data_IF_588663521184
#
_entry.id   IF_588663521184
#
_cell.length_a   1.000
_cell.length_b   1.000
_cell.length_c   1.000
_cell.angle_alpha   90.00
_cell.angle_beta   90.00
_cell.angle_gamma   90.00
#
_symmetry.space_group_name_H-M   'P 1'
#
loop_
_entity.id
_entity.type
_entity.pdbx_description
1 polymer ?
#
# COMPACT_ATOMS: atom_id res chain seq x y z
N UNK A 1 -20.57 17.08 16.08
CA UNK A 1 -19.99 15.64 16.68
C UNK A 1 -18.35 16.35 16.69
N UNK A 2 -17.65 15.79 17.44
CA UNK A 2 -16.16 16.05 17.40
C UNK A 2 -15.54 15.01 16.04
N UNK A 3 -14.89 15.30 15.15
CA UNK A 3 -14.36 14.61 14.00
C UNK A 3 -12.75 14.57 13.83
N UNK A 4 -12.27 13.75 14.00
CA UNK A 4 -10.51 13.26 13.94
C UNK A 4 -10.16 12.99 12.98
N UNK A 5 -10.11 13.53 11.83
CA UNK A 5 -9.25 13.12 10.48
C UNK A 5 -8.18 12.62 10.83
N UNK A 6 -7.63 11.55 10.49
CA UNK A 6 -6.30 10.86 10.91
C UNK A 6 -5.67 10.64 9.23
N UNK A 7 -4.85 11.82 9.12
CA UNK A 7 -4.58 12.02 7.39
C UNK A 7 -3.16 11.37 7.36
N UNK A 8 -3.50 9.91 6.79
CA UNK A 8 -1.82 8.79 6.28
C UNK A 8 -1.43 9.65 5.27
N UNK A 9 -1.42 10.44 4.72
CA UNK A 9 -0.45 11.08 3.19
C UNK A 9 0.63 11.73 4.14
N UNK A 10 1.74 10.91 3.33
CA UNK A 10 3.41 11.61 3.96
C UNK A 10 3.23 13.34 3.78
N UNK A 11 2.74 13.73 2.66
CA UNK A 11 2.31 15.36 2.35
C UNK A 11 2.15 16.12 3.13
N UNK A 12 1.24 15.40 4.63
CA UNK A 12 0.61 16.03 5.71
C UNK A 12 -0.68 17.45 5.14
N UNK A 13 -0.17 18.27 5.53
CA UNK A 13 -1.27 19.72 5.02
C UNK A 13 -1.14 20.14 3.43
N UNK A 14 -0.17 19.58 2.94
CA UNK A 14 0.14 19.23 1.31
C UNK A 14 -0.32 18.29 0.40
N UNK A 15 -1.42 17.14 1.06
CA UNK A 15 -2.07 16.23 0.68
C UNK A 15 -2.95 16.64 0.39
N UNK A 16 -3.06 16.40 -0.85
CA UNK A 16 -4.69 16.24 -2.24
C UNK A 16 -5.73 15.40 -1.76
N UNK A 17 -5.54 14.93 -0.66
CA UNK A 17 -6.69 13.57 -0.44
C UNK A 17 -7.56 14.57 0.94
N UNK A 18 -6.56 15.32 1.58
CA UNK A 18 -7.01 16.37 2.33
C UNK A 18 -7.66 17.18 1.95
N UNK A 19 -7.44 17.65 1.33
CA UNK A 19 -8.72 18.99 0.16
C UNK A 19 -10.09 18.65 0.67
N UNK A 20 -10.53 17.23 -0.30
CA UNK A 20 -11.78 17.00 -0.09
C UNK A 20 -12.86 16.97 1.63
N UNK A 21 -11.57 16.69 2.55
CA UNK A 21 -12.12 16.97 4.13
C UNK A 21 -11.79 18.09 4.38
N UNK A 22 -10.79 18.96 4.18
CA UNK A 22 -11.29 20.46 4.29
C UNK A 22 -12.32 21.59 3.43
N UNK A 23 -13.02 20.78 2.73
CA UNK A 23 -13.82 21.23 1.79
C UNK A 23 -15.11 20.76 2.64
N UNK A 24 -15.31 20.07 3.43
CA UNK A 24 -16.41 19.35 3.94
C UNK A 24 -16.39 20.09 5.01
N UNK A 25 -15.48 19.97 6.05
CA UNK A 25 -15.63 21.19 7.27
C UNK A 25 -15.91 22.76 6.69
N UNK A 26 -15.27 22.90 5.58
CA UNK A 26 -16.45 24.43 5.37
C UNK A 26 -17.78 24.69 5.02
N UNK A 27 -18.26 23.24 4.70
CA UNK A 27 -19.14 23.37 4.19
C UNK A 27 -20.40 22.54 5.66
N UNK A 28 -20.38 21.76 5.80
CA UNK A 28 -20.78 21.22 7.58
C UNK A 28 -19.99 22.41 8.85
N UNK A 29 -19.99 23.25 8.89
CA UNK A 29 -19.86 24.19 10.22
C UNK A 29 -20.12 23.67 11.12
N UNK A 30 -21.48 22.88 11.48
CA UNK A 30 -22.24 22.45 13.02
C UNK A 30 -21.43 21.29 13.49
N UNK A 31 -20.18 20.97 12.40
CA UNK A 31 -18.93 19.77 13.16
C UNK A 31 -17.62 20.34 13.48
N UNK A 32 -17.07 20.10 14.46
CA UNK A 32 -15.68 20.35 15.23
C UNK A 32 -14.42 19.33 14.53
N UNK A 33 -13.76 19.51 13.63
CA UNK A 33 -12.78 18.73 12.53
C UNK A 33 -11.58 19.20 13.58
N UNK A 34 -10.96 18.08 13.48
CA UNK A 34 -9.41 17.82 14.12
C UNK A 34 -8.61 17.06 13.38
N UNK A 35 -7.49 17.85 12.76
CA UNK A 35 -6.38 16.68 11.56
C UNK A 35 -5.65 16.74 12.24
N UNK A 36 -4.89 15.26 12.64
CA UNK A 36 -3.64 14.82 13.04
C UNK A 36 -3.03 14.21 11.74
N UNK A 37 -1.58 14.60 11.33
CA UNK A 37 -0.92 14.37 10.27
C UNK A 37 -0.15 12.96 10.24
N UNK A 38 -0.20 11.89 10.73
CA UNK A 38 -0.19 11.19 11.31
C UNK A 38 0.88 10.05 10.04
N UNK A 39 0.92 10.61 8.88
CA UNK A 39 1.58 10.06 7.62
C UNK A 39 2.81 10.71 7.06
N UNK A 40 2.88 12.40 7.73
CA UNK A 40 4.02 13.15 8.30
C UNK A 40 4.57 12.98 9.19
N UNK A 41 4.32 12.53 10.63
CA UNK A 41 4.78 12.67 11.70
C UNK A 41 4.64 11.23 12.49
N UNK A 42 4.78 10.04 11.13
CA UNK A 42 5.02 8.51 12.08
C UNK A 42 5.81 8.40 12.89
N UNK A 43 7.20 9.18 12.76
CA UNK A 43 8.57 8.87 13.25
C UNK A 43 8.35 9.83 14.93
N UNK A 44 7.47 10.62 14.74
CA UNK A 44 7.42 11.58 16.01
C UNK A 44 6.20 10.87 16.85
N UNK A 45 5.22 10.00 16.14
CA UNK A 45 4.52 9.26 17.14
C UNK A 45 4.55 7.71 17.69
N UNK A 46 5.60 6.83 16.93
CA UNK A 46 6.47 6.07 17.02
C UNK A 46 7.26 5.86 18.66
N UNK A 47 7.47 7.69 19.52
CA UNK A 47 7.88 7.82 20.55
C UNK A 47 6.80 8.48 21.70
N UNK A 48 5.89 9.73 20.95
CA UNK A 48 5.03 10.32 21.42
C UNK A 48 3.70 10.28 21.54
N UNK A 49 3.20 8.86 21.74
CA UNK A 49 2.33 8.28 20.94
C UNK A 49 1.00 8.78 22.10
N UNK A 50 1.38 9.08 23.13
CA UNK A 50 0.47 9.52 24.39
C UNK A 50 -0.14 11.12 24.09
N UNK A 51 0.61 11.95 23.25
CA UNK A 51 -0.10 13.52 23.21
C UNK A 51 -1.25 12.96 21.93
N UNK A 52 -1.80 11.70 21.82
CA UNK A 52 -2.50 11.97 20.44
C UNK A 52 -3.82 11.18 21.87
N UNK A 53 -3.93 10.55 22.72
CA UNK A 53 -4.59 9.83 23.25
C UNK A 53 -5.81 10.70 23.51
N UNK A 54 -5.85 11.82 24.30
CA UNK A 54 -7.30 12.70 24.95
C UNK A 54 -7.66 12.87 23.65
N UNK A 55 -7.36 13.27 23.12
CA UNK A 55 -8.11 13.83 21.26
C UNK A 55 -8.74 12.76 20.90
N UNK A 56 -8.01 11.22 21.00
CA UNK A 56 -8.73 9.71 20.21
C UNK A 56 -10.40 9.60 20.99
N UNK A 57 -10.07 9.67 22.31
CA UNK A 57 -11.23 9.24 23.37
C UNK A 57 -11.78 10.98 23.17
N UNK A 58 -11.65 11.84 22.97
CA UNK A 58 -13.13 12.59 23.08
C UNK A 58 -13.88 13.09 21.23
N UNK A 59 -13.28 11.94 20.35
CA UNK A 59 -13.73 11.91 18.99
C UNK A 59 -14.88 10.97 19.50
N UNK A 60 -15.85 11.85 18.49
CA UNK A 60 -17.35 11.15 18.04
C UNK A 60 -16.82 9.91 17.13
N UNK A 61 -16.38 10.45 15.62
CA UNK A 61 -16.06 9.89 14.77
C UNK A 61 -14.59 9.82 14.06
N UNK A 62 -13.90 8.59 13.68
CA UNK A 62 -12.51 8.80 13.26
C UNK A 62 -12.95 8.95 11.87
N UNK A 63 -12.21 9.39 11.22
CA UNK A 63 -12.19 9.29 9.60
C UNK A 63 -10.38 9.19 8.94
N UNK A 64 -10.05 8.13 8.47
CA UNK A 64 -9.23 7.76 7.78
C UNK A 64 -8.67 8.33 6.51
N UNK A 65 -7.91 9.17 6.28
CA UNK A 65 -7.93 9.69 5.33
C UNK A 65 -6.03 9.57 4.55
N UNK A 66 -6.11 8.84 3.18
CA UNK A 66 -4.75 8.56 2.82
C UNK A 66 -5.11 8.51 1.39
N UNK A 67 -4.07 8.24 0.51
CA UNK A 67 -3.68 8.21 -1.25
C UNK A 67 -2.97 7.00 -0.57
N UNK A 68 -3.70 5.90 -2.01
CA UNK A 68 -3.25 4.73 -2.15
C UNK A 68 -2.05 4.50 -2.73
N UNK A 69 -1.12 3.76 -1.87
CA UNK A 69 0.33 3.42 -2.23
C UNK A 69 0.41 1.70 -2.41
N UNK A 70 0.77 1.25 -2.96
CA UNK A 70 1.13 0.01 -3.51
C UNK A 70 -0.02 -1.04 -2.95
N UNK A 71 -0.97 -0.97 -3.64
CA UNK A 71 -2.30 -1.17 -3.63
C UNK A 71 -3.10 -1.64 -2.07
N UNK A 72 -2.20 -0.60 -1.32
CA UNK A 72 -2.89 -0.49 0.26
C UNK A 72 -2.37 0.99 0.56
N UNK A 73 -3.03 1.43 1.96
CA UNK A 73 -2.79 2.27 3.06
C UNK A 73 -1.36 2.94 2.69
N UNK A 74 -0.51 4.09 2.97
CA UNK A 74 0.82 4.05 2.92
C UNK A 74 1.38 4.02 4.20
N UNK A 75 2.84 3.18 4.24
CA UNK A 75 3.42 2.61 5.45
C UNK A 75 3.22 3.32 6.49
N UNK A 76 2.85 4.67 6.85
CA UNK A 76 3.08 5.69 7.61
C UNK A 76 1.84 5.30 8.41
N UNK A 77 0.80 5.13 7.61
CA UNK A 77 -0.87 4.89 8.19
C UNK A 77 -1.02 3.64 8.55
N UNK A 78 0.20 2.32 8.17
CA UNK A 78 0.23 1.40 8.57
C UNK A 78 0.69 1.02 9.93
N UNK A 79 1.72 1.62 9.99
CA UNK A 79 2.70 1.46 11.42
C UNK A 79 1.66 2.15 12.55
N UNK A 80 0.84 3.41 11.68
CA UNK A 80 0.04 4.12 13.00
C UNK A 80 -1.25 2.85 13.68
N UNK A 81 -1.59 2.36 12.64
CA UNK A 81 -2.62 1.72 13.29
C UNK A 81 -1.77 0.29 14.16
N UNK A 82 -1.00 -0.03 13.96
CA UNK A 82 0.12 -0.74 14.88
C UNK A 82 0.06 -0.20 16.17
N UNK A 83 0.95 1.13 16.48
CA UNK A 83 0.50 2.30 17.38
C UNK A 83 -0.60 2.11 18.09
N UNK A 84 -1.62 2.14 17.14
CA UNK A 84 -2.95 2.05 18.38
C UNK A 84 -3.51 0.80 18.70
N UNK A 85 -2.95 -0.23 18.47
CA UNK A 85 -3.22 -1.53 18.87
C UNK A 85 -2.08 -1.80 20.00
N UNK A 86 -0.93 -1.51 20.03
CA UNK A 86 0.45 -1.75 21.00
C UNK A 86 -0.17 -0.67 21.69
N UNK A 87 -0.71 0.53 22.19
CA UNK A 87 -1.06 1.21 23.39
C UNK A 87 -2.47 1.00 23.91
N UNK A 88 -3.90 -0.11 23.63
CA UNK A 88 -4.43 0.12 24.49
C UNK A 88 -5.72 1.14 24.21
N UNK A 89 -5.61 1.81 23.15
CA UNK A 89 -6.45 3.01 23.60
C UNK A 89 -8.19 2.62 23.57
N UNK A 90 -9.05 3.16 24.22
CA UNK A 90 -10.40 2.88 24.53
C UNK A 90 -11.06 3.74 23.10
N UNK A 91 -10.73 2.97 22.18
CA UNK A 91 -11.53 4.08 20.95
C UNK A 91 -13.04 2.71 20.54
N UNK A 92 -13.55 1.66 21.21
CA UNK A 92 -14.34 0.92 21.08
C UNK A 92 -15.25 1.72 20.95
N UNK A 93 -16.45 1.19 20.22
CA UNK A 93 -17.69 1.59 19.22
C UNK A 93 -17.66 3.27 19.08
N UNK A 94 -16.36 4.19 19.44
CA UNK A 94 -16.93 4.97 18.40
C UNK A 94 -16.90 4.49 16.45
N UNK A 95 -17.67 5.77 16.17
CA UNK A 95 -17.47 5.57 14.60
C UNK A 95 -16.39 5.62 13.87
N UNK A 96 -16.16 4.90 12.80
CA UNK A 96 -15.15 4.99 11.95
C UNK A 96 -15.56 5.27 10.33
N UNK A 97 -14.77 5.73 9.89
CA UNK A 97 -14.91 5.77 7.98
C UNK A 97 -13.51 5.64 7.59
N UNK A 98 -13.52 5.90 6.38
CA UNK A 98 -12.17 6.47 5.79
C UNK A 98 -12.52 7.15 4.35
N UNK A 99 -11.61 8.07 3.59
CA UNK A 99 -11.46 8.86 2.73
C UNK A 99 -10.58 9.08 1.97
N UNK A 100 -10.73 8.34 0.80
CA UNK A 100 -9.03 7.53 0.03
C UNK A 100 -8.68 8.76 -1.59
N UNK A 101 -7.86 9.00 -1.87
CA UNK A 101 -7.86 9.44 -3.42
C UNK A 101 -6.77 8.52 -3.93
N UNK A 102 -6.63 7.96 -5.44
CA UNK A 102 -6.46 7.41 -6.22
C UNK A 102 -6.43 7.51 -7.16
N UNK A 103 -5.50 6.69 -8.42
CA UNK A 103 -6.31 6.86 -9.90
C UNK A 103 -7.30 5.16 -9.92
N UNK A 104 -8.07 4.92 -9.11
CA UNK A 104 -8.73 3.54 -9.13
C UNK A 104 -7.86 2.61 -9.11
N UNK A 105 -6.34 2.57 -8.73
CA UNK A 105 -5.68 1.43 -8.57
C UNK A 105 -5.78 0.84 -7.38
N UNK A 106 -6.66 -0.36 -7.21
CA UNK A 106 -6.76 -1.21 -6.39
C UNK A 106 -6.86 -0.46 -4.99
N UNK A 107 -7.91 0.47 -5.15
CA UNK A 107 -8.46 1.42 -3.56
C UNK A 107 -8.98 0.34 -3.19
N UNK A 108 -9.93 -0.92 -3.73
CA UNK A 108 -10.88 -1.66 -2.66
C UNK A 108 -9.62 -2.59 -1.78
N UNK A 109 -8.46 -2.78 -1.98
CA UNK A 109 -7.69 -3.46 -0.83
C UNK A 109 -7.30 -3.00 0.26
N UNK A 110 -7.00 -1.36 -0.26
CA UNK A 110 -7.10 -0.28 0.89
C UNK A 110 -7.85 -0.32 1.54
N UNK A 111 -9.19 -0.18 0.87
CA UNK A 111 -10.57 0.18 2.01
C UNK A 111 -10.72 -1.09 2.73
N UNK A 112 -10.36 -2.10 2.40
CA UNK A 112 -10.74 -3.44 3.04
C UNK A 112 -9.63 -3.48 4.34
N UNK A 113 -8.55 -3.10 3.99
CA UNK A 113 -7.61 -3.14 5.04
C UNK A 113 -7.98 -1.97 5.82
N UNK A 114 -8.55 -0.74 6.33
CA UNK A 114 -9.03 -0.05 7.00
C UNK A 114 -10.00 -0.82 7.63
N UNK A 115 -11.02 -1.39 6.87
CA UNK A 115 -12.77 -1.69 7.27
C UNK A 115 -12.33 -2.88 8.26
N UNK A 116 -11.13 -3.93 7.96
CA UNK A 116 -10.88 -5.00 8.63
C UNK A 116 -10.23 -4.41 10.05
N UNK A 117 -9.10 -3.89 9.72
CA UNK A 117 -8.76 -2.94 11.13
C UNK A 117 -9.31 -2.03 12.06
N UNK A 118 -10.39 -1.76 11.14
CA UNK A 118 -11.38 -0.35 12.15
C UNK A 118 -12.34 -1.84 13.48
N UNK A 119 -12.72 -2.63 12.32
CA UNK A 119 -13.61 -4.01 13.19
C UNK A 119 -12.55 -4.61 14.20
N UNK A 120 -11.62 -4.89 14.10
CA UNK A 120 -10.36 -5.37 14.87
C UNK A 120 -10.45 -4.52 16.40
N UNK A 121 -10.33 -2.90 15.93
CA UNK A 121 -10.52 -2.09 17.50
C UNK A 121 -11.96 -1.66 17.86
N UNK A 122 -12.96 -2.74 17.45
CA UNK A 122 -14.39 -2.66 17.88
C UNK A 122 -15.22 -1.22 17.11
N UNK A 123 -14.32 -0.24 16.04
CA UNK A 123 -14.79 0.48 15.45
C UNK A 123 -16.06 0.29 14.60
N UNK A 124 -17.58 0.86 15.00
CA UNK A 124 -18.77 1.34 14.05
C UNK A 124 -18.18 1.61 12.72
N UNK A 125 -17.93 0.73 11.95
CA UNK A 125 -17.69 1.17 10.42
C UNK A 125 -18.25 1.33 9.36
N UNK A 126 -18.63 2.34 8.77
CA UNK A 126 -18.97 2.52 7.74
C UNK A 126 -18.47 3.41 6.33
N UNK A 127 -18.78 2.34 5.73
CA UNK A 127 -18.01 2.34 4.36
C UNK A 127 -17.67 3.54 3.57
N UNK A 128 -16.74 3.93 3.65
CA UNK A 128 -15.51 5.19 2.92
C UNK A 128 -16.06 5.47 1.88
N UNK A 129 -15.39 6.62 0.86
CA UNK A 129 -15.63 6.78 -0.47
C UNK A 129 -13.84 6.91 -0.96
N UNK A 130 -13.96 6.49 -1.83
CA UNK A 130 -12.66 6.17 -2.95
C UNK A 130 -13.04 7.80 -3.71
N UNK A 131 -12.20 8.65 -4.21
CA UNK A 131 -12.07 9.56 -4.64
C UNK A 131 -11.22 9.31 -6.18
N UNK A 132 -10.93 10.23 -7.18
CA UNK A 132 -9.53 10.24 -8.12
C UNK A 132 -8.93 11.36 -7.36
N UNK A 133 -8.11 11.72 -7.82
CA UNK A 133 -6.91 12.91 -7.54
C UNK A 133 -7.41 14.13 -7.81
N UNK A 134 -8.63 14.04 -9.17
CA UNK A 134 -9.02 15.29 -9.38
C UNK A 134 -10.86 15.60 -9.26
N UNK A 135 -11.02 14.58 -8.55
CA UNK A 135 -12.49 14.83 -8.25
C UNK A 135 -13.01 15.80 -7.90
N UNK A 136 -12.51 16.61 -6.39
CA UNK A 136 -13.06 17.97 -5.62
C UNK A 136 -13.14 19.12 -6.58
N UNK A 137 -12.49 18.25 -7.93
CA UNK A 137 -12.46 20.06 -8.65
C UNK A 137 -13.36 19.73 -9.84
N UNK A 138 -14.44 18.68 -10.19
CA UNK A 138 -15.74 18.87 -10.38
C UNK A 138 -16.90 18.75 -10.06
N UNK A 139 -17.85 19.21 -10.05
CA UNK A 139 -18.97 19.75 -9.05
C UNK A 139 -19.46 18.36 -8.77
N UNK A 140 -19.43 17.12 -9.99
CA UNK A 140 -19.83 15.57 -9.44
C UNK A 140 -18.97 15.25 -8.36
N UNK A 141 -17.67 15.54 -8.11
CA UNK A 141 -16.70 15.17 -7.41
C UNK A 141 -17.26 15.62 -5.50
N UNK A 142 -17.70 17.35 -5.99
CA UNK A 142 -17.77 18.42 -4.52
C UNK A 142 -19.85 17.51 -4.07
N UNK A 143 -20.12 16.99 -5.21
CA UNK A 143 -22.09 16.32 -4.65
C UNK A 143 -21.77 15.06 -4.18
N UNK A 144 -20.61 14.00 -4.57
CA UNK A 144 -19.95 13.12 -4.34
C UNK A 144 -19.46 12.84 -2.66
N UNK A 145 -18.57 13.90 -2.26
CA UNK A 145 -18.57 14.09 -1.14
C UNK A 145 -19.25 14.93 0.15
N UNK A 146 -20.44 15.39 -0.56
CA UNK A 146 -21.35 15.82 0.09
C UNK A 146 -22.06 14.97 0.43
N UNK A 147 -22.58 14.15 -0.87
CA UNK A 147 -23.31 12.65 -0.23
C UNK A 147 -22.68 11.43 0.74
N UNK A 148 -21.43 11.13 0.61
CA UNK A 148 -20.48 10.66 0.99
C UNK A 148 -20.71 11.04 2.99
N UNK A 149 -20.47 12.41 3.07
CA UNK A 149 -20.80 13.22 4.55
C UNK A 149 -22.22 12.83 4.97
N UNK A 150 -23.06 13.23 4.41
CA UNK A 150 -24.76 13.42 4.65
C UNK A 150 -25.04 11.72 4.86
N UNK A 151 -24.62 11.01 4.16
CA UNK A 151 -24.84 9.55 4.51
C UNK A 151 -24.39 9.02 5.67
N UNK A 152 -22.90 9.65 6.18
CA UNK A 152 -21.99 9.56 7.51
C UNK A 152 -22.96 9.67 8.84
N UNK A 153 -23.44 11.38 8.49
CA UNK A 153 -24.06 11.48 9.25
C UNK A 153 -25.91 10.95 9.89
N UNK A 154 -26.19 10.54 8.75
CA UNK A 154 -27.51 9.81 8.58
C UNK A 154 -26.88 8.21 9.51
N UNK A 155 -25.51 7.53 8.93
CA UNK A 155 -25.56 6.30 9.49
C UNK A 155 -25.50 6.52 11.29
N UNK A 156 -24.96 8.03 11.54
CA UNK A 156 -24.24 8.00 12.93
C UNK A 156 -25.61 8.15 13.70
N UNK A 157 -26.43 9.28 13.44
CA UNK A 157 -27.70 9.67 13.94
C UNK A 157 -28.80 8.30 14.16
N UNK A 158 -28.49 7.70 13.10
CA UNK A 158 -29.33 6.26 13.64
C UNK A 158 -28.69 4.91 13.86
N UNK A 159 -27.62 5.09 14.72
CA UNK A 159 -26.44 4.02 15.16
C UNK A 159 -26.70 2.91 14.12
N UNK A 160 -26.10 3.04 12.31
CA UNK A 160 -25.87 2.39 11.82
C UNK A 160 -24.53 1.98 11.35
N UNK A 161 -24.03 0.74 11.63
CA UNK A 161 -22.53 0.48 11.11
C UNK A 161 -22.80 -0.71 10.19
N UNK A 162 -21.56 -0.96 9.51
CA UNK A 162 -21.11 -1.86 8.41
C UNK A 162 -21.42 -3.24 9.54
N UNK A 163 -21.79 -4.14 9.36
CA UNK A 163 -21.77 -5.37 9.92
C UNK A 163 -21.15 -6.35 8.86
N UNK A 164 -19.85 -6.37 9.21
CA UNK A 164 -19.41 -7.79 8.41
C UNK A 164 -19.61 -9.52 9.27
N UNK A 165 -20.05 -10.21 8.67
CA UNK A 165 -20.32 -11.33 9.19
C UNK A 165 -19.46 -12.65 9.50
N UNK A 166 -18.40 -12.32 8.61
CA UNK A 166 -16.74 -12.91 8.59
C UNK A 166 -16.19 -12.03 9.35
N UNK A 167 -16.60 -11.59 10.37
CA UNK A 167 -15.55 -10.75 12.01
C UNK A 167 -16.10 -12.48 13.11
N UNK A 168 -16.93 -13.25 12.66
CA UNK A 168 -16.91 -14.32 14.24
C UNK A 168 -15.65 -14.86 13.98
N UNK A 169 -15.02 -14.18 15.69
CA UNK A 169 -13.77 -14.99 16.24
C UNK A 169 -13.83 -16.43 16.33
N UNK A 170 -13.21 -16.86 15.21
CA UNK A 170 -12.42 -18.07 14.83
C UNK A 170 -11.43 -18.76 16.04
N UNK A 171 -11.42 -19.89 17.12
CA UNK A 171 -10.99 -20.26 18.05
C UNK A 171 -9.84 -20.89 17.55
N UNK A 172 -9.35 -21.30 16.54
CA UNK A 172 -8.21 -21.96 16.34
C UNK A 172 -6.93 -21.50 16.72
N UNK A 173 -6.29 -22.03 17.95
CA UNK A 173 -5.26 -21.64 18.51
C UNK A 173 -4.10 -22.30 17.80
N UNK A 174 -3.15 -20.63 17.82
CA UNK A 174 -2.14 -20.79 16.79
C UNK A 174 -1.28 -22.00 17.19
N UNK A 175 -1.22 -22.75 16.08
CA UNK A 175 -0.32 -24.46 16.29
C UNK A 175 1.38 -23.56 15.66
N UNK A 176 2.26 -24.03 16.40
CA UNK A 176 3.78 -23.41 15.80
C UNK A 176 4.08 -24.62 14.89
N UNK A 177 4.41 -24.40 13.72
CA UNK A 177 4.92 -25.18 13.01
C UNK A 177 6.35 -25.18 13.33
N UNK A 178 6.40 -27.01 13.74
CA UNK A 178 7.74 -27.80 13.77
C UNK A 178 8.19 -28.50 12.97
N UNK A 179 9.96 -27.57 12.27
CA UNK A 179 10.82 -28.93 11.30
C UNK A 179 10.65 -29.95 11.32
N UNK A 180 10.33 -30.22 10.36
CA UNK A 180 10.16 -31.46 10.01
C UNK A 180 11.48 -31.92 9.07
N UNK A 181 12.38 -31.26 8.78
CA UNK A 181 13.49 -31.30 7.84
C UNK A 181 14.75 -31.38 8.68
N UNK A 182 15.69 -32.00 9.20
CA UNK A 182 17.54 -32.34 9.47
C UNK A 182 18.21 -31.86 8.33
N UNK A 183 19.33 -30.81 8.63
CA UNK A 183 20.22 -30.44 7.64
C UNK A 183 20.34 -31.68 6.41
N UNK A 184 20.25 -31.40 5.22
CA UNK A 184 20.65 -31.61 4.15
C UNK A 184 22.01 -31.74 3.69
N UNK A 185 22.60 -32.83 3.58
CA UNK A 185 24.15 -33.07 2.95
C UNK A 185 24.05 -32.95 1.24
N UNK A 186 23.21 -33.14 1.07
CA UNK A 186 23.35 -32.77 -0.74
C UNK A 186 23.25 -31.18 -1.18
N UNK A 187 24.38 -30.67 -1.96
CA UNK A 187 24.73 -30.06 -2.46
C UNK A 187 23.87 -29.31 -3.23
N UNK A 188 23.62 -27.69 -3.00
CA UNK A 188 22.92 -27.33 -4.07
C UNK A 188 23.16 -26.78 -5.24
N UNK A 189 21.94 -26.39 -6.58
CA UNK A 189 22.75 -26.30 -7.39
C UNK A 189 22.57 -24.80 -7.32
N UNK A 190 23.87 -24.03 -7.84
CA UNK A 190 23.98 -22.92 -7.88
C UNK A 190 23.55 -21.72 -8.75
N UNK A 191 23.22 -22.65 -9.85
CA UNK A 191 23.06 -21.60 -11.60
C UNK A 191 21.86 -21.07 -11.45
N UNK A 192 21.16 -20.82 -10.27
CA UNK A 192 20.23 -20.24 -10.05
C UNK A 192 19.89 -19.39 -8.63
N UNK A 193 19.55 -17.84 -8.43
CA UNK A 193 19.69 -17.30 -7.06
C UNK A 193 18.07 -17.16 -7.05
N UNK A 194 17.91 -17.90 -6.12
CA UNK A 194 16.76 -17.78 -4.98
C UNK A 194 16.75 -17.01 -3.91
N UNK A 195 15.82 -16.08 -4.06
CA UNK A 195 16.15 -15.20 -2.74
C UNK A 195 14.31 -15.15 -1.72
N UNK A 196 14.48 -15.43 -0.81
CA UNK A 196 13.27 -15.28 0.70
C UNK A 196 13.74 -13.98 1.37
N UNK A 197 12.68 -13.01 0.87
CA UNK A 197 12.92 -12.27 1.41
C UNK A 197 11.78 -11.50 2.43
N UNK A 198 11.87 -11.55 3.23
CA UNK A 198 10.79 -12.13 4.75
C UNK A 198 11.22 -10.43 5.61
N UNK A 199 10.03 -10.43 6.49
CA UNK A 199 10.10 -9.89 7.63
C UNK A 199 10.12 -10.38 9.30
N UNK A 200 10.44 -11.79 9.10
CA UNK A 200 10.17 -12.84 9.78
C UNK A 200 10.96 -12.03 11.48
N UNK A 201 9.70 -12.20 12.55
CA UNK A 201 10.73 -11.62 13.79
C UNK A 201 11.64 -12.35 14.62
N UNK A 202 12.49 -12.00 15.48
CA UNK A 202 13.54 -12.82 16.47
C UNK A 202 12.79 -13.80 17.53
N UNK A 203 11.65 -13.48 17.19
CA UNK A 203 10.75 -14.72 18.32
C UNK A 203 9.91 -15.50 17.50
N UNK A 204 9.84 -15.27 15.97
CA UNK A 204 8.65 -15.77 15.24
C UNK A 204 9.52 -17.26 14.82
N UNK A 205 8.96 -17.68 15.49
CA UNK A 205 9.58 -19.31 15.78
C UNK A 205 8.63 -20.03 14.86
N UNK A 206 7.37 -20.25 14.42
CA UNK A 206 6.75 -20.59 12.83
C UNK A 206 7.60 -20.25 11.70
N UNK A 207 6.62 -19.31 11.27
CA UNK A 207 7.89 -18.75 9.90
C UNK A 207 9.24 -19.09 10.39
N UNK A 208 9.50 -18.64 10.95
CA UNK A 208 11.12 -19.06 10.90
C UNK A 208 11.96 -20.75 10.38
N UNK A 209 10.50 -21.77 11.19
CA UNK A 209 11.12 -23.14 10.98
C UNK A 209 10.31 -23.75 9.81
N UNK A 210 8.97 -22.73 9.02
CA UNK A 210 9.21 -23.15 7.77
C UNK A 210 10.18 -22.40 6.73
N UNK A 211 10.92 -21.52 6.67
CA UNK A 211 11.34 -20.61 6.08
C UNK A 211 12.70 -21.52 6.05
N UNK A 212 13.30 -22.43 6.97
CA UNK A 212 14.58 -23.40 7.19
C UNK A 212 13.99 -24.33 6.31
N UNK A 213 12.68 -24.91 6.41
CA UNK A 213 12.65 -26.39 6.42
C UNK A 213 12.77 -26.26 4.50
N UNK A 214 12.32 -24.88 4.00
CA UNK A 214 12.04 -24.70 2.45
C UNK A 214 13.57 -24.80 2.27
N UNK A 215 14.46 -23.85 2.79
CA UNK A 215 15.68 -23.87 2.17
C UNK A 215 16.63 -25.18 2.59
N UNK A 216 15.92 -26.25 3.02
CA UNK A 216 16.80 -27.41 3.34
C UNK A 216 16.32 -28.59 1.66
N UNK A 217 15.15 -28.27 1.75
CA UNK A 217 14.10 -28.87 0.68
C UNK A 217 14.56 -28.50 -0.64
N UNK A 218 14.70 -27.22 -0.52
CA UNK A 218 14.70 -26.72 -2.39
C UNK A 218 16.07 -26.60 -3.05
N UNK A 219 15.84 -27.11 -4.25
CA UNK A 219 17.32 -27.70 -4.70
C UNK A 219 18.04 -26.66 -5.56
N UNK A 220 17.62 -25.37 -5.24
CA UNK A 220 18.90 -24.80 -5.50
C UNK A 220 19.54 -23.88 -4.92
N UNK A 221 20.79 -23.19 -4.43
CA UNK A 221 21.21 -22.09 -3.70
C UNK A 221 19.93 -21.15 -3.24
N UNK A 222 20.10 -20.96 -2.06
CA UNK A 222 18.76 -19.62 -1.44
C UNK A 222 19.39 -19.26 -0.20
N UNK A 223 18.91 -17.44 -0.48
CA UNK A 223 19.86 -16.43 0.62
C UNK A 223 18.82 -15.72 1.20
N UNK A 224 18.63 -15.51 2.18
CA UNK A 224 17.44 -14.85 3.09
C UNK A 224 18.39 -13.01 3.08
N UNK A 225 16.70 -12.43 2.50
CA UNK A 225 17.31 -10.91 3.49
C UNK A 225 16.05 -11.00 4.62
N UNK A 226 16.27 -10.33 5.04
CA UNK A 226 15.18 -9.61 6.54
C UNK A 226 14.83 -8.23 6.45
N UNK A 227 14.24 -8.08 5.73
CA UNK A 227 13.46 -6.18 5.72
C UNK A 227 13.75 -6.02 7.03
N UNK A 228 13.49 -6.07 8.17
CA UNK A 228 13.46 -5.37 9.56
C UNK A 228 14.71 -5.41 10.03
N UNK A 229 16.04 -5.46 9.20
CA UNK A 229 17.62 -5.47 9.31
C UNK A 229 17.29 -4.45 8.82
N UNK A 230 17.07 -3.79 7.45
CA UNK A 230 17.47 -2.74 6.60
C UNK A 230 17.14 -1.28 7.52
N UNK A 231 18.00 -0.67 8.01
CA UNK A 231 18.22 0.40 8.20
C UNK A 231 17.20 1.66 7.11
N UNK A 232 15.90 1.61 7.13
CA UNK A 232 15.08 2.66 6.52
C UNK A 232 15.37 4.18 7.01
N UNK A 233 15.57 5.41 5.99
CA UNK A 233 15.45 6.32 6.89
C UNK A 233 13.94 7.25 6.57
N UNK A 234 13.27 6.15 6.17
CA UNK A 234 11.35 6.52 6.31
C UNK A 234 10.90 5.87 5.12
N UNK A 235 9.81 5.79 5.50
CA UNK A 235 8.78 5.43 3.90
C UNK A 235 8.56 6.33 3.05
N UNK A 236 7.99 6.21 1.73
CA UNK A 236 7.86 7.01 0.67
C UNK A 236 6.96 8.67 1.31
N UNK A 237 7.23 9.32 0.56
CA UNK A 237 7.13 10.83 0.63
C UNK A 237 6.08 11.62 -0.88
N UNK A 238 6.13 10.66 -1.62
CA UNK A 238 5.23 11.31 -2.84
C UNK A 238 5.77 12.56 -3.45
N UNK A 239 7.30 12.97 -3.27
CA UNK A 239 7.21 13.93 -3.80
C UNK A 239 7.81 13.78 -5.55
N UNK A 240 7.59 12.92 -6.04
CA UNK A 240 8.16 12.76 -7.35
C UNK A 240 9.49 12.94 -7.65
N UNK A 241 10.44 13.31 -6.81
CA UNK A 241 12.15 13.22 -7.45
C UNK A 241 12.24 12.38 -8.29
N UNK A 242 11.91 10.88 -7.63
CA UNK A 242 12.49 9.64 -8.14
C UNK A 242 11.66 9.40 -9.87
N UNK A 243 10.61 9.99 -10.57
CA UNK A 243 9.60 9.91 -11.26
C UNK A 243 10.49 10.93 -12.38
N UNK A 244 11.31 11.57 -12.57
CA UNK A 244 12.43 12.39 -13.37
C UNK A 244 13.73 11.50 -13.43
N UNK A 245 14.52 11.60 -12.19
CA UNK A 245 15.88 11.07 -12.07
C UNK A 245 15.93 9.32 -11.86
N UNK A 246 14.68 8.93 -11.46
CA UNK A 246 15.23 7.34 -11.26
C UNK A 246 16.00 7.39 -10.01
N UNK A 247 16.30 8.29 -8.92
CA UNK A 247 16.95 7.82 -7.47
C UNK A 247 15.83 8.10 -6.44
N UNK A 248 15.52 8.28 -5.55
CA UNK A 248 14.78 8.68 -4.27
C UNK A 248 15.79 9.69 -3.63
N UNK A 249 14.60 9.98 -2.73
CA UNK A 249 15.06 11.51 -1.58
C UNK A 249 16.62 10.71 -0.79
N UNK A 250 16.15 9.19 -0.30
CA UNK A 250 16.33 8.93 0.36
C UNK A 250 18.43 8.29 0.27
N UNK A 251 18.71 8.84 1.51
CA UNK A 251 20.60 8.56 0.85
C UNK A 251 20.62 7.30 1.99
N UNK A 252 19.63 6.01 2.21
CA UNK A 252 20.10 5.31 3.18
C UNK A 252 20.47 4.00 2.36
N UNK A 253 20.69 4.42 0.82
CA UNK A 253 21.67 3.58 0.24
C UNK A 253 20.29 2.25 -0.38
N UNK A 254 19.17 2.45 -0.09
CA UNK A 254 17.92 1.47 -0.57
C UNK A 254 17.95 1.22 -2.06
N UNK A 255 18.19 2.31 -3.09
CA UNK A 255 17.84 2.16 -4.53
C UNK A 255 18.82 0.82 -5.05
N UNK A 256 20.34 1.35 -4.53
CA UNK A 256 21.07 -0.18 -5.12
C UNK A 256 20.77 -0.94 -4.32
N UNK A 257 20.46 -1.30 -3.25
CA UNK A 257 20.18 -2.50 -2.21
C UNK A 257 18.89 -2.83 -3.58
N UNK A 258 18.05 -2.68 -3.66
CA UNK A 258 16.46 -3.11 -4.42
C UNK A 258 17.23 -3.35 -5.96
N UNK A 259 17.83 -2.88 -6.25
CA UNK A 259 19.12 -3.13 -7.84
C UNK A 259 19.75 -4.10 -7.53
N UNK A 260 20.78 -4.44 -6.94
CA UNK A 260 22.01 -5.71 -6.79
C UNK A 260 21.30 -6.59 -5.80
N UNK A 261 20.82 -6.10 -4.50
CA UNK A 261 20.52 -7.27 -3.93
C UNK A 261 19.12 -7.91 -4.33
N UNK A 262 17.98 -7.27 -4.27
CA UNK A 262 16.78 -8.06 -4.73
C UNK A 262 16.49 -8.49 -5.86
N UNK A 263 16.60 -7.25 -6.87
CA UNK A 263 15.92 -7.61 -8.44
C UNK A 263 16.88 -8.37 -9.09
N UNK A 264 17.94 -9.22 -9.06
CA UNK A 264 18.95 -10.05 -9.81
C UNK A 264 18.74 -11.48 -9.16
N UNK A 265 17.63 -11.66 -8.35
CA UNK A 265 17.01 -12.79 -8.28
C UNK A 265 16.20 -13.95 -9.68
N UNK A 266 16.81 -14.63 -9.61
CA UNK A 266 15.79 -15.37 -10.61
C UNK A 266 14.37 -15.84 -10.06
N UNK A 267 14.33 -15.85 -9.11
CA UNK A 267 13.05 -15.96 -8.00
C UNK A 267 12.80 -15.59 -6.59
N UNK A 268 11.77 -14.96 -6.54
CA UNK A 268 11.21 -14.97 -4.95
C UNK A 268 10.43 -15.28 -3.87
N UNK A 269 10.74 -15.70 -3.14
CA UNK A 269 9.65 -15.85 -2.02
C UNK A 269 9.81 -15.35 -0.83
N UNK A 270 8.28 -15.04 -0.91
CA UNK A 270 8.14 -13.18 0.08
C UNK A 270 7.37 -14.26 1.34
N UNK A 271 8.05 -14.41 2.86
CA UNK A 271 8.04 -14.68 3.92
C UNK A 271 7.57 -13.94 5.00
N UNK A 272 6.40 -13.99 5.50
CA UNK A 272 5.85 -13.22 6.64
C UNK A 272 4.61 -13.95 7.30
N UNK A 273 4.64 -13.60 8.74
CA UNK A 273 3.62 -13.26 9.45
C UNK A 273 2.52 -12.37 9.13
N UNK A 274 1.14 -12.96 9.43
CA UNK A 274 0.12 -11.92 8.84
C UNK A 274 -0.07 -11.53 10.26
N UNK A 275 -0.13 -9.74 10.09
CA UNK A 275 -0.33 -9.04 11.38
C UNK A 275 -1.37 -7.90 10.37
N UNK A 276 -2.50 -7.95 11.60
CA UNK A 276 -3.25 -6.44 11.11
C UNK A 276 -3.74 -6.95 9.46
N UNK A 277 -4.49 -8.03 9.17
CA UNK A 277 -5.17 -8.40 8.15
C UNK A 277 -4.25 -8.51 6.57
N UNK A 278 -2.68 -7.89 7.34
CA UNK A 278 -1.91 -8.29 5.98
C UNK A 278 0.02 -8.66 6.37
N UNK A 279 0.80 -8.14 6.88
CA UNK A 279 1.75 -8.43 7.45
C UNK A 279 2.54 -7.20 8.36
N UNK A 280 3.71 -7.42 8.97
CA UNK A 280 4.17 -5.88 9.69
C UNK A 280 4.14 -4.83 8.76
N UNK A 281 4.53 -3.04 9.39
CA UNK A 281 4.59 -2.59 8.87
C UNK A 281 6.04 -2.43 8.32
N UNK A 282 6.70 -3.33 8.27
CA UNK A 282 8.03 -3.25 8.06
C UNK A 282 7.90 -3.96 6.26
N UNK A 283 7.28 -4.49 6.21
CA UNK A 283 6.74 -4.85 4.63
C UNK A 283 6.58 -3.86 3.83
N UNK A 284 5.88 -3.25 4.27
CA UNK A 284 4.82 -1.71 3.94
C UNK A 284 5.83 -0.93 3.43
N UNK A 285 6.90 -0.50 4.54
CA UNK A 285 7.71 0.27 4.15
C UNK A 285 8.93 0.29 2.87
N UNK A 286 9.18 -1.10 2.83
CA UNK A 286 9.89 -1.54 1.16
C UNK A 286 9.32 -1.80 0.64
N UNK A 287 7.59 -2.14 0.10
CA UNK A 287 6.83 -2.34 -0.65
C UNK A 287 6.26 -0.59 -1.27
N UNK A 288 6.54 0.65 -0.45
CA UNK A 288 6.63 1.64 -0.70
C UNK A 288 7.95 2.38 -1.35
N UNK A 289 8.82 1.73 -0.58
CA UNK A 289 10.25 2.46 -0.91
C UNK A 289 10.32 1.49 -2.28
N UNK A 290 9.97 0.93 -2.98
CA UNK A 290 9.82 0.48 -4.42
C UNK A 290 9.28 1.59 -5.49
N UNK A 291 8.71 2.60 -4.88
CA UNK A 291 8.43 3.66 -5.68
C UNK A 291 9.50 4.57 -6.23
N UNK A 292 10.82 4.18 -5.68
CA UNK A 292 12.11 4.46 -6.21
C UNK A 292 12.51 3.96 -7.47
N UNK A 293 11.67 2.57 -7.97
CA UNK A 293 11.44 2.63 -9.31
C UNK A 293 10.44 2.68 -10.12
N UNK A 294 9.55 3.50 -9.96
CA UNK A 294 8.18 4.22 -10.56
C UNK A 294 7.22 2.91 -10.96
N UNK A 295 6.86 3.32 -11.86
CA UNK A 295 5.48 2.39 -12.08
C UNK A 295 5.98 0.77 -13.28
N UNK A 296 7.20 0.34 -12.86
CA UNK A 296 8.14 -0.65 -13.00
C UNK A 296 8.60 -1.62 -12.26
N UNK A 297 7.07 -2.58 -12.14
CA UNK A 297 7.63 -4.00 -11.40
C UNK A 297 8.81 -4.38 -11.24
N UNK A 298 9.25 -4.47 -9.79
CA UNK A 298 10.52 -5.13 -9.48
C UNK A 298 10.40 -6.34 -9.78
N UNK A 299 9.81 -6.71 -9.29
CA UNK A 299 9.73 -8.14 -9.87
C UNK A 299 9.35 -8.57 -11.04
N UNK A 300 9.53 -8.04 -12.13
CA UNK A 300 8.08 -7.87 -13.19
C UNK A 300 9.11 -9.29 -13.71
N UNK A 301 8.02 -10.29 -14.34
CA UNK A 301 7.98 -11.51 -14.91
C UNK A 301 8.66 -12.81 -14.06
N UNK A 302 9.49 -12.08 -12.82
CA UNK A 302 9.84 -13.37 -12.07
C UNK A 302 8.83 -14.61 -11.51
N UNK A 303 9.08 -15.93 -11.19
CA UNK A 303 8.45 -16.79 -10.82
C UNK A 303 8.31 -16.02 -8.67
N UNK A 304 7.15 -16.21 -8.37
CA UNK A 304 7.12 -15.76 -7.12
C UNK A 304 6.25 -16.92 -6.12
N UNK A 305 6.73 -17.36 -5.42
CA UNK A 305 6.00 -18.28 -4.20
C UNK A 305 5.88 -17.33 -2.45
N UNK A 306 5.31 -17.94 -1.74
CA UNK A 306 4.56 -17.05 -0.38
C UNK A 306 4.95 -18.47 0.49
N UNK A 307 5.29 -18.16 1.70
CA UNK A 307 5.30 -18.45 2.89
C UNK A 307 4.53 -17.74 3.52
N UNK A 308 3.91 -17.90 4.58
CA UNK A 308 2.70 -17.39 5.30
C UNK A 308 2.97 -17.95 7.41
N UNK A 309 2.75 -17.36 7.36
CA UNK A 309 2.64 -17.67 9.27
C UNK A 309 1.12 -16.96 9.22
N UNK A 310 0.10 -17.80 9.87
CA UNK A 310 -1.12 -17.31 9.47
C UNK A 310 -1.99 -17.66 9.06
N UNK A 311 -3.95 -17.45 9.81
CA UNK A 311 -4.92 -17.95 9.18
C UNK A 311 -4.87 -17.24 6.99
N UNK A 312 -4.50 -17.55 6.29
CA UNK A 312 -4.07 -16.98 4.97
C UNK A 312 -5.74 -17.42 4.45
N UNK A 313 -6.36 -18.29 4.77
CA UNK A 313 -7.79 -18.87 4.13
C UNK A 313 -8.79 -17.18 4.51
N UNK A 314 -8.92 -17.40 5.84
CA UNK A 314 -9.88 -16.08 5.72
C UNK A 314 -9.18 -15.04 5.77
N UNK A 315 -8.33 -14.36 4.96
CA UNK A 315 -8.00 -12.89 4.90
C UNK A 315 -8.04 -12.73 3.18
N UNK A 316 -9.24 -13.06 2.38
CA UNK A 316 -9.93 -12.29 1.46
C UNK A 316 -8.68 -11.76 0.62
N UNK A 317 -9.05 -10.33 1.74
CA UNK A 317 -7.99 -9.17 1.22
C UNK A 317 -6.61 -9.36 0.95
N UNK A 318 -5.98 -10.32 1.79
CA UNK A 318 -4.56 -10.51 1.28
C UNK A 318 -4.56 -11.21 0.11
N UNK A 319 -5.93 -12.62 0.46
CA UNK A 319 -5.73 -13.49 -1.12
C UNK A 319 -5.70 -12.55 -2.41
N UNK A 320 -6.53 -11.13 -2.33
CA UNK A 320 -6.71 -10.44 -3.52
C UNK A 320 -5.23 -9.62 -3.76
N UNK A 321 -5.09 -9.30 -2.81
CA UNK A 321 -3.39 -8.43 -3.03
C UNK A 321 -2.43 -9.14 -3.21
N UNK A 322 -2.14 -10.20 -2.92
CA UNK A 322 -0.93 -10.82 -3.71
C UNK A 322 -1.45 -11.67 -5.35
N UNK A 323 -2.65 -12.02 -5.31
CA UNK A 323 -2.88 -12.47 -6.48
C UNK A 323 -2.65 -11.22 -7.50
N UNK A 324 -3.34 -9.91 -7.31
CA UNK A 324 -3.31 -8.78 -8.25
C UNK A 324 -1.76 -8.33 -8.31
N UNK A 325 -0.89 -8.29 -7.44
CA UNK A 325 0.23 -8.00 -7.50
C UNK A 325 1.24 -8.60 -8.37
N UNK A 326 0.85 -9.72 -8.41
CA UNK A 326 1.33 -11.10 -9.17
C UNK A 326 0.83 -10.92 -10.51
N UNK A 327 -0.34 -10.64 -10.82
CA UNK A 327 -0.71 -9.86 -12.11
C UNK A 327 -0.38 -8.48 -12.80
N UNK A 328 -0.62 -7.76 -12.15
CA UNK A 328 0.21 -6.64 -12.41
C UNK A 328 1.79 -6.50 -12.73
N UNK A 329 2.34 -7.36 -12.29
CA UNK A 329 3.90 -7.48 -12.08
C UNK A 329 4.62 -8.73 -12.97
N UNK A 330 3.23 -9.55 -13.89
CA UNK A 330 2.98 -10.31 -14.62
C UNK A 330 4.18 -11.87 -14.27
N UNK A 331 4.17 -11.62 -12.81
CA UNK A 331 4.82 -12.74 -12.33
C UNK A 331 3.81 -14.04 -12.52
N UNK A 332 4.71 -15.54 -12.44
CA UNK A 332 4.14 -16.50 -12.01
C UNK A 332 4.07 -16.83 -10.91
N UNK A 333 3.01 -16.71 -10.20
CA UNK A 333 2.45 -17.39 -8.69
C UNK A 333 2.61 -18.79 -9.03
N UNK A 334 3.50 -19.33 -8.27
CA UNK A 334 3.87 -21.00 -8.09
C UNK A 334 2.68 -21.15 -7.02
N UNK A 335 3.10 -20.90 -5.92
CA UNK A 335 2.35 -21.49 -4.68
C UNK A 335 2.23 -21.18 -3.69
N UNK A 336 1.62 -21.14 -2.46
CA UNK A 336 1.43 -20.24 -1.40
C UNK A 336 1.29 -21.57 -0.30
N UNK A 337 2.01 -21.08 1.03
CA UNK A 337 1.87 -22.21 2.10
C UNK A 337 1.63 -20.86 3.00
N UNK A 338 0.86 -22.15 3.57
CA UNK A 338 0.92 -21.17 5.20
C UNK A 338 0.24 -22.72 6.34
N UNK A 339 0.99 -21.77 7.56
CA UNK A 339 1.10 -22.88 8.94
C UNK A 339 -0.59 -23.31 9.59
N UNK A 340 -1.55 -22.89 9.03
CA UNK A 340 -2.62 -22.74 9.73
C UNK A 340 -3.18 -24.00 9.43
N UNK A 341 -3.00 -24.37 7.95
CA UNK A 341 -3.15 -25.74 7.30
C UNK A 341 -2.17 -26.97 8.14
N UNK A 342 -2.86 -28.09 8.41
CA UNK A 342 -2.52 -29.23 9.28
C UNK A 342 -1.15 -29.40 8.29
N UNK A 343 -0.61 -29.63 6.54
CA UNK A 343 -0.19 -30.09 5.83
C UNK A 343 0.37 -29.08 5.17
N UNK A 344 1.34 -28.60 6.16
CA UNK A 344 2.19 -27.03 5.35
C UNK A 344 3.26 -28.06 5.45
N UNK A 345 3.65 -29.24 5.56
CA UNK A 345 5.47 -29.35 5.11
C UNK A 345 4.88 -30.13 3.69
N UNK A 346 4.21 -30.51 3.36
CA UNK A 346 3.64 -31.14 1.73
C UNK A 346 3.13 -30.16 1.07
N UNK A 347 2.76 -28.93 1.69
CA UNK A 347 2.53 -27.83 1.19
C UNK A 347 3.69 -26.95 0.78
N UNK A 348 4.64 -26.86 1.45
CA UNK A 348 6.40 -26.50 1.25
C UNK A 348 7.18 -27.26 0.21
N UNK A 349 6.76 -28.79 -0.30
CA UNK A 349 7.40 -29.60 -1.04
C UNK A 349 6.47 -29.28 -2.09
N UNK A 350 5.38 -28.87 -2.28
CA UNK A 350 4.55 -28.50 -3.33
C UNK A 350 5.39 -26.78 -4.24
N UNK A 351 5.22 -26.26 -3.03
CA UNK A 351 6.03 -24.83 -3.15
C UNK A 351 7.30 -24.99 -4.05
N UNK A 352 7.93 -26.06 -3.53
CA UNK A 352 9.59 -26.26 -4.08
C UNK A 352 9.38 -26.73 -5.31
N UNK A 353 8.80 -27.78 -5.59
CA UNK A 353 8.55 -28.45 -6.94
C UNK A 353 8.05 -27.45 -8.09
N UNK A 354 7.14 -27.04 -7.85
CA UNK A 354 6.19 -25.89 -8.97
C UNK A 354 7.35 -24.69 -8.85
N UNK A 355 7.84 -24.14 -7.94
CA UNK A 355 8.71 -23.22 -8.39
C UNK A 355 10.01 -23.40 -9.18
N UNK A 356 10.93 -24.83 -8.99
CA UNK A 356 11.79 -25.20 -9.54
C UNK A 356 11.26 -25.92 -11.25
N UNK A 357 10.05 -26.03 -10.93
CA UNK A 357 9.75 -26.19 -12.63
C UNK A 357 9.41 -25.09 -13.49
N UNK A 358 8.78 -23.56 -12.73
CA UNK A 358 8.78 -22.62 -13.07
C UNK A 358 9.70 -21.87 -13.33
N UNK A 359 10.83 -22.07 -12.86
CA UNK A 359 12.39 -21.40 -13.32
C UNK A 359 13.17 -21.90 -14.42
N UNK A 360 12.90 -23.24 -14.80
CA UNK A 360 13.56 -24.05 -15.38
C UNK A 360 12.72 -24.37 -16.70
N UNK A 361 11.38 -24.27 -16.86
CA UNK A 361 10.73 -23.77 -17.91
C UNK A 361 10.31 -22.45 -18.34
N UNK A 362 10.93 -21.30 -17.60
CA UNK A 362 10.36 -19.76 -17.79
C UNK A 362 9.07 -20.08 -17.77
N UNK A 363 8.41 -20.28 -16.84
CA UNK A 363 6.45 -20.30 -17.03
C UNK A 363 6.21 -19.03 -16.96
N UNK A 364 5.25 -18.34 -17.34
CA UNK A 364 4.15 -17.18 -17.65
C UNK A 364 2.60 -17.33 -17.72
N UNK A 365 1.83 -16.97 -17.03
CA UNK A 365 0.59 -17.10 -17.45
C UNK A 365 0.27 -15.72 -17.84
N UNK A 366 -1.46 -15.93 -18.94
CA UNK A 366 -1.65 -14.67 -19.46
C UNK A 366 -2.77 -14.21 -18.14
N UNK A 367 -2.67 -13.04 -18.64
CA UNK A 367 -3.32 -11.83 -17.18
C UNK A 367 -5.16 -12.08 -17.12
N UNK A 368 -5.33 -12.14 -15.80
CA UNK A 368 -6.47 -12.15 -15.42
C UNK A 368 -6.77 -10.70 -15.41
N UNK A 369 -8.46 -10.19 -14.81
CA UNK A 369 -9.10 -9.13 -14.60
C UNK A 369 -7.90 -8.30 -13.90
N UNK A 370 -7.21 -8.73 -12.70
CA UNK A 370 -6.29 -7.83 -11.91
C UNK A 370 -5.08 -7.32 -12.65
N UNK A 371 -4.67 -8.27 -13.51
CA UNK A 371 -3.61 -7.80 -14.48
C UNK A 371 -3.96 -6.53 -15.53
N UNK A 372 -4.91 -7.00 -16.03
CA UNK A 372 -5.72 -6.09 -17.43
C UNK A 372 -6.44 -4.89 -16.87
N UNK A 373 -6.78 -4.95 -16.00
CA UNK A 373 -7.33 -3.59 -15.28
C UNK A 373 -6.23 -3.00 -14.69
N UNK A 374 -5.39 -3.68 -13.62
CA UNK A 374 -4.04 -2.51 -12.92
C UNK A 374 -3.30 -1.96 -14.10
N UNK A 375 -3.10 -3.06 -15.34
CA UNK A 375 -1.93 -2.10 -16.16
C UNK A 375 -2.77 -1.31 -17.25
N UNK A 376 -3.94 -1.55 -17.41
CA UNK A 376 -4.52 -0.22 -18.13
C UNK A 376 -4.60 1.31 -17.39
N UNK A 377 -4.90 0.78 -15.86
CA UNK A 377 -4.89 2.75 -15.38
C UNK A 377 -3.44 3.14 -15.34
N UNK A 378 -2.45 2.30 -15.24
CA UNK A 378 -1.18 2.58 -15.10
C UNK A 378 -0.50 3.00 -16.63
N UNK A 379 -0.80 2.11 -17.73
CA UNK A 379 -0.56 2.29 -18.96
C UNK A 379 -1.10 4.20 -19.76
N UNK A 380 -2.51 3.95 -19.02
CA UNK A 380 -3.17 5.09 -19.50
C UNK A 380 -2.07 6.62 -18.95
N UNK A 381 -2.01 6.18 -17.53
CA UNK A 381 -1.67 7.64 -16.33
C UNK A 381 -0.25 8.06 -16.75
N UNK A 382 0.86 6.85 -17.74
CA UNK A 382 2.34 7.08 -17.38
C UNK A 382 2.04 7.78 -19.35
N UNK A 383 1.05 7.13 -19.80
CA UNK A 383 1.22 8.05 -21.41
C UNK A 383 0.75 9.86 -21.63
N UNK A 384 -0.19 9.43 -20.33
CA UNK A 384 -0.93 11.09 -20.26
C UNK A 384 0.43 11.66 -19.95
N UNK A 385 1.22 11.17 -18.48
CA UNK A 385 2.16 11.64 -17.58
C UNK A 385 3.90 11.54 -18.21
N UNK A 386 3.98 11.56 -19.57
CA UNK A 386 4.99 11.16 -20.48
C UNK A 386 6.17 12.17 -19.85
N UNK A 387 6.12 12.97 -20.03
CA UNK A 387 6.81 14.38 -19.76
C UNK A 387 7.36 14.56 -18.14
N UNK A 388 6.37 14.17 -17.11
CA UNK A 388 7.08 14.01 -15.66
C UNK A 388 7.66 12.45 -15.18
N UNK A 389 7.43 11.44 -15.85
CA UNK A 389 7.36 10.27 -15.71
C UNK A 389 8.15 9.75 -16.61
N UNK A 390 9.56 10.41 -16.88
CA UNK A 390 10.22 9.85 -17.90
C UNK A 390 10.45 9.23 -17.69
N UNK A 391 11.31 7.91 -16.86
CA UNK A 391 11.88 6.82 -17.04
C UNK A 391 10.81 5.77 -16.80
N UNK A 392 9.78 5.94 -16.41
CA UNK A 392 8.34 4.69 -16.70
C UNK A 392 8.02 4.71 -18.76
N UNK A 393 7.58 5.99 -18.84
CA UNK A 393 7.45 6.06 -20.61
C UNK A 393 8.86 5.60 -21.15
N UNK A 394 9.69 5.83 -20.59
CA UNK A 394 11.12 4.97 -21.53
C UNK A 394 10.54 3.43 -21.86
N UNK A 395 11.00 3.31 -20.66
CA UNK A 395 10.68 1.62 -20.10
C UNK A 395 9.16 0.91 -20.88
N UNK A 396 7.87 1.49 -20.51
CA UNK A 396 7.00 1.14 -21.46
C UNK A 396 6.79 0.96 -23.23
N UNK A 397 7.67 2.27 -23.31
CA UNK A 397 7.66 2.28 -24.88
C UNK A 397 8.76 0.62 -25.49
N UNK A 398 9.90 0.73 -24.43
CA UNK A 398 10.96 -0.82 -24.70
C UNK A 398 10.11 -1.86 -24.69
N UNK A 399 8.96 -2.01 -23.58
CA UNK A 399 8.37 -3.00 -23.50
C UNK A 399 7.26 -3.23 -24.11
N UNK A 400 6.58 -2.52 -25.26
CA UNK A 400 5.40 -2.50 -25.88
C UNK A 400 4.61 -2.14 -25.43
N UNK A 401 4.35 -1.85 -24.31
CA UNK A 401 3.10 -2.33 -23.19
C UNK A 401 2.24 -1.12 -23.51
N UNK A 402 2.20 -0.38 -24.19
CA UNK A 402 1.82 1.24 -25.14
C UNK A 402 0.32 0.22 -26.02
N UNK A 403 -0.77 -0.18 -26.25
CA UNK A 403 -1.30 -1.22 -27.41
C UNK A 403 -2.51 -0.23 -27.88
N UNK A 404 -2.37 1.34 -28.17
CA UNK A 404 -3.67 2.56 -27.78
C UNK A 404 -3.11 3.91 -28.31
N UNK A 405 -4.00 4.19 -29.31
CA UNK A 405 -3.57 5.84 -28.69
C UNK A 405 -4.32 6.69 -27.90
N UNK A 406 -3.70 7.64 -27.23
CA UNK A 406 -4.32 8.72 -26.00
C UNK A 406 -4.48 9.57 -27.09
N UNK A 407 -6.00 10.10 -26.61
CA UNK A 407 -6.42 11.73 -27.16
C UNK A 407 -6.27 13.22 -26.62
N UNK A 408 -5.70 12.70 -25.66
CA UNK A 408 -5.44 13.83 -24.38
C UNK A 408 -4.05 14.96 -25.11
N UNK A 409 -4.21 15.27 -26.07
CA UNK A 409 -2.90 16.03 -26.78
C UNK A 409 -2.20 17.11 -26.11
N UNK A 410 -3.51 17.77 -25.39
CA UNK A 410 -3.09 19.02 -24.37
C UNK A 410 -2.25 18.58 -22.67
N UNK A 411 -3.26 17.64 -22.45
CA UNK A 411 -2.24 17.37 -20.96
C UNK A 411 -1.14 16.83 -21.62
N UNK A 412 -0.67 16.20 -22.19
CA UNK A 412 0.06 15.56 -22.66
C UNK A 412 1.75 16.45 -22.82
N UNK A 413 1.61 17.58 -23.60
CA UNK A 413 2.39 18.83 -23.86
C UNK A 413 2.03 19.50 -22.65
N UNK A 414 1.49 20.01 -21.84
CA UNK A 414 1.45 20.17 -20.37
C UNK A 414 2.69 19.58 -19.35
N UNK A 415 2.28 18.24 -19.54
CA UNK A 415 3.14 17.57 -18.99
C UNK A 415 4.75 17.65 -19.45
N UNK A 416 4.41 17.76 -20.69
CA UNK A 416 5.96 17.53 -21.10
C UNK A 416 7.09 19.19 -20.62
N UNK A 417 6.08 19.98 -20.59
CA UNK A 417 6.61 21.39 -20.26
C UNK A 417 6.80 21.30 -19.06
N UNK A 418 6.11 20.25 -17.80
CA UNK A 418 6.28 20.51 -16.38
C UNK A 418 7.26 19.54 -16.00
N UNK A 419 7.64 19.01 -17.09
CA UNK A 419 8.31 17.63 -17.22
C UNK A 419 10.11 18.44 -17.69
N UNK A 420 9.92 19.15 -18.46
CA UNK A 420 11.13 19.76 -18.57
C UNK A 420 11.41 21.18 -18.14
N UNK A 421 11.05 21.68 -17.09
CA UNK A 421 11.15 22.81 -16.25
C UNK A 421 11.71 21.95 -14.81
N UNK A 422 11.33 20.71 -14.61
CA UNK A 422 11.54 20.18 -13.08
C UNK A 422 13.24 19.40 -13.40
N UNK A 423 13.31 19.32 -14.69
CA UNK A 423 14.37 18.72 -15.37
C UNK A 423 15.62 19.86 -14.89
N UNK A 424 14.96 20.82 -14.97
CA UNK A 424 16.55 21.79 -14.72
C UNK A 424 16.62 21.97 -13.08
N UNK A 425 17.53 21.66 -12.57
CA UNK A 425 19.13 21.78 -11.53
C UNK A 425 18.46 22.74 -11.09
N UNK A 426 18.29 24.11 -11.07
CA UNK A 426 17.78 25.41 -10.91
C UNK A 426 16.42 25.79 -10.14
N UNK A 427 15.84 24.78 -11.31
CA UNK A 427 14.16 24.98 -10.68
C UNK A 427 13.97 23.79 -10.10
N UNK A 428 14.15 22.97 -10.18
CA UNK A 428 14.24 21.49 -8.68
C UNK A 428 14.62 21.80 -7.84
N UNK A 429 15.49 22.73 -7.49
CA UNK A 429 15.69 23.20 -5.75
C UNK A 429 14.80 24.38 -5.58
N UNK A 430 14.06 25.31 -6.48
CA UNK A 430 13.02 26.09 -6.19
C UNK A 430 11.96 25.42 -6.27
N UNK A 431 11.36 24.58 -7.30
CA UNK A 431 10.06 24.23 -7.00
C UNK A 431 9.53 23.03 -5.99
N UNK A 432 11.13 22.57 -5.64
CA UNK A 432 10.74 21.38 -4.40
C UNK A 432 9.84 22.16 -3.34
N UNK A 433 9.78 23.09 -2.70
CA UNK A 433 8.87 24.06 -2.27
C UNK A 433 7.96 24.60 -2.85
N UNK A 434 7.74 25.19 -4.08
CA UNK A 434 6.50 25.66 -4.04
C UNK A 434 5.76 24.85 -4.78
N UNK A 435 6.15 23.43 -5.37
CA UNK A 435 4.84 22.62 -6.21
C UNK A 435 3.99 22.40 -5.15
N UNK A 436 3.81 21.70 -4.52
CA UNK A 436 2.80 21.48 -3.50
C UNK A 436 1.88 22.77 -3.18
N UNK A 437 2.18 24.02 -3.50
CA UNK A 437 1.31 25.38 -2.91
C UNK A 437 0.20 25.35 -4.46
N UNK A 438 1.31 25.12 -6.10
CA UNK A 438 0.98 25.21 -7.00
C UNK A 438 -0.09 24.20 -7.12
N UNK A 439 -0.02 23.15 -7.28
CA UNK A 439 -1.02 21.49 -6.86
C UNK A 439 -2.07 21.78 -6.15
N UNK A 440 -1.95 22.73 -4.81
CA UNK A 440 -2.65 22.91 -4.24
C UNK A 440 -3.71 23.96 -4.83
N UNK A 441 -3.81 24.79 -5.56
CA UNK A 441 -4.03 26.08 -5.66
C UNK A 441 -6.07 26.03 -6.12
N UNK A 442 -5.38 25.07 -7.50
CA UNK A 442 -7.22 24.61 -7.56
C UNK A 442 -7.92 24.18 -6.67
N UNK A 443 -7.50 23.57 -5.77
CA UNK A 443 -8.39 22.88 -4.64
C UNK A 443 -8.64 23.89 -3.28
N UNK A 444 -7.79 25.15 -3.62
CA UNK A 444 -7.82 25.69 -2.53
C UNK A 444 -9.46 26.96 -3.31
N UNK A 445 -8.77 27.03 -4.21
CA UNK A 445 -10.16 27.77 -4.72
C UNK A 445 -11.69 27.45 -4.72
N UNK A 446 -11.48 25.60 -4.84
CA UNK A 446 -12.81 25.16 -4.74
C UNK A 446 -13.70 25.02 -3.13
N UNK A 447 -12.61 24.67 -1.81
CA UNK A 447 -12.11 25.50 -0.54
C UNK A 447 -13.17 27.10 -0.08
N UNK A 448 -12.22 27.66 -0.44
CA UNK A 448 -12.83 29.32 -0.16
C UNK A 448 -14.03 29.48 -1.42
N UNK A 449 -14.53 28.97 -2.13
CA UNK A 449 -15.92 28.66 -2.79
C UNK A 449 -17.00 28.21 -2.01
N UNK A 450 -16.50 27.01 -1.35
CA UNK A 450 -17.32 26.67 -0.28
C UNK A 450 -18.12 27.26 0.39
N UNK A 451 -19.76 27.19 0.18
CA UNK A 451 -20.77 27.69 1.37
C UNK A 451 -22.11 26.65 0.75
N UNK A 452 -22.38 26.30 2.33
CA UNK A 452 -23.65 25.63 2.14
C UNK A 452 -24.58 25.72 1.52
N UNK A 453 -24.93 27.26 0.99
CA UNK A 453 -26.23 27.75 0.49
C UNK A 453 -25.51 27.28 -1.03
N UNK A 454 -24.79 27.53 -1.50
CA UNK A 454 -24.58 26.89 -2.92
C UNK A 454 -24.62 25.57 -3.20
N UNK A 455 -24.87 24.54 -2.13
CA UNK A 455 -25.08 22.91 -3.00
C UNK A 455 -26.05 22.25 -2.54
N UNK A 456 -27.20 22.82 -2.48
CA UNK A 456 -28.47 22.54 -2.17
C UNK A 456 -29.39 22.47 -3.33
#
# INVERSE_FOLDING_TARGET
MNILVINGSPKGNNSITLQTLLFLEKVFTEHKFLFLNVGQKIKYYEKNFNEIKEELEKTDVIIFSYPVYTFLVPYQLHRFIELLKENNINIKNKFATQFSTSKHFYDITAHKFIEENCLDLGLKYIRGLSADMEDLMKKEGQEDAVNFFNYLIFCINNNLNYINASNKAYTKEKIIYNRKYTNNSKEKDTSKDVLILTNCAKNDESLRNMIEDFKIIFPYKTREINIREYNFHGGCLGCFGCAITGKCVYKDGFDDFLRNEIQKADSIIYAFTIENHYTHSSFKIYDDRQFCNGHRTVTEGMPIGYIISGDYEREYNLQTLIESRSEVGGNFLTHIVYDYNDDACNELSKLSSIMKYAMDNKCTRPKNFYGVGGMKIFRDLIYIMQGLMKEDHKYYKKHHIYDFPQKQRMKMLQMKLVGALISIPSMQKKMKNKMNEYILMPYKKVIDNANMKNIK
#
